data_IF_185615274389
#
_entry.id   IF_185615274389
#
_cell.length_a   1.000
_cell.length_b   1.000
_cell.length_c   1.000
_cell.angle_alpha   90.00
_cell.angle_beta   90.00
_cell.angle_gamma   90.00
#
_symmetry.space_group_name_H-M   'P 1'
#
loop_
_entity.id
_entity.type
_entity.pdbx_description
1 polymer ?
#
# COMPACT_ATOMS: atom_id res chain seq x y z
N UNK A 1 35.79 1.29 -4.84
CA UNK A 1 34.39 0.87 -3.33
C UNK A 1 33.78 -0.06 -3.42
N UNK A 2 33.90 -0.64 -2.34
CA UNK A 2 32.97 -1.93 -2.40
C UNK A 2 31.38 -1.81 -2.63
N UNK A 3 30.54 -1.72 -3.57
CA UNK A 3 28.98 -1.27 -3.53
C UNK A 3 28.36 -1.97 -2.77
N UNK A 4 27.72 -1.13 -1.89
CA UNK A 4 26.63 -1.49 -0.99
C UNK A 4 25.49 -2.25 -1.44
N UNK A 5 25.87 -3.59 -0.95
CA UNK A 5 24.59 -4.62 -1.15
C UNK A 5 23.43 -4.20 -0.69
N UNK A 6 23.04 -3.86 0.42
CA UNK A 6 22.15 -3.38 1.42
C UNK A 6 21.75 -1.85 1.46
N UNK A 7 20.78 -1.82 1.71
CA UNK A 7 20.07 0.13 1.92
C UNK A 7 19.08 0.02 2.51
N UNK A 8 19.34 0.50 4.42
CA UNK A 8 18.20 0.92 4.84
C UNK A 8 18.02 2.15 4.94
N UNK A 9 16.27 2.25 4.93
CA UNK A 9 16.06 3.51 5.26
C UNK A 9 15.68 3.83 7.01
N UNK A 10 15.94 4.84 7.55
CA UNK A 10 15.81 5.18 8.95
C UNK A 10 14.64 5.00 9.11
N UNK A 11 14.05 4.49 10.43
CA UNK A 11 12.95 4.30 11.25
C UNK A 11 11.90 5.73 11.04
N UNK A 12 12.69 6.78 11.09
CA UNK A 12 12.15 8.36 11.81
C UNK A 12 11.47 8.58 9.70
N UNK A 13 12.43 7.89 8.88
CA UNK A 13 11.77 8.33 7.39
C UNK A 13 10.52 7.40 6.87
N UNK A 14 9.95 6.47 7.78
CA UNK A 14 9.03 5.61 7.45
C UNK A 14 8.03 6.51 6.63
N UNK A 15 7.11 5.95 5.98
CA UNK A 15 6.00 6.69 5.07
C UNK A 15 4.93 7.38 6.52
N UNK A 16 4.54 8.37 6.00
CA UNK A 16 3.48 8.92 7.31
C UNK A 16 2.09 8.90 6.44
N UNK A 17 2.05 8.15 5.35
CA UNK A 17 0.42 8.37 4.46
C UNK A 17 0.74 7.13 3.69
N UNK A 18 -0.38 6.21 3.42
CA UNK A 18 -0.56 5.36 2.14
C UNK A 18 -0.99 5.94 1.16
N UNK A 19 -0.13 5.72 -0.49
CA UNK A 19 -0.80 6.20 -1.85
C UNK A 19 -2.19 5.68 -2.56
N UNK A 20 -2.75 6.19 -2.99
CA UNK A 20 -4.08 5.84 -3.39
C UNK A 20 -3.76 5.59 -5.03
N UNK A 21 -3.56 4.64 -5.69
CA UNK A 21 -3.37 4.49 -7.06
C UNK A 21 -4.93 4.70 -7.76
N UNK A 22 -5.92 5.10 -7.34
CA UNK A 22 -7.36 5.41 -7.83
C UNK A 22 -7.14 6.90 -8.15
N UNK A 23 -6.96 7.28 -7.63
CA UNK A 23 -6.30 9.29 -7.46
C UNK A 23 -5.68 9.10 -9.16
N UNK A 24 -5.36 8.36 -9.50
CA UNK A 24 -4.40 8.47 -10.61
C UNK A 24 -4.37 7.83 -11.83
N UNK A 25 -5.60 6.94 -11.57
CA UNK A 25 -6.42 6.29 -13.28
C UNK A 25 -6.79 6.75 -13.99
N UNK A 26 -6.53 6.46 -15.34
CA UNK A 26 -7.25 7.14 -16.39
C UNK A 26 -8.96 7.23 -16.14
N UNK A 27 -9.33 6.03 -15.53
CA UNK A 27 -10.50 5.89 -15.41
C UNK A 27 -10.83 5.28 -13.85
N UNK A 28 -12.02 4.95 -13.33
CA UNK A 28 -12.06 4.73 -12.29
C UNK A 28 -12.14 3.02 -12.52
N UNK A 29 -11.87 2.23 -11.38
CA UNK A 29 -12.37 0.64 -11.36
C UNK A 29 -13.44 0.68 -11.53
N UNK A 30 -14.46 -0.75 -11.89
CA UNK A 30 -15.74 -0.89 -12.03
C UNK A 30 -16.24 -0.74 -10.84
N UNK A 31 -17.59 -0.51 -10.50
CA UNK A 31 -18.02 -0.90 -9.13
C UNK A 31 -18.22 -2.38 -8.67
N UNK A 32 -18.17 -2.74 -7.48
CA UNK A 32 -18.21 -3.79 -7.01
C UNK A 32 -19.85 -3.99 -6.84
N UNK A 33 -19.99 -4.94 -7.61
CA UNK A 33 -21.23 -5.23 -7.74
C UNK A 33 -21.98 -6.62 -6.61
N UNK A 34 -23.53 -6.04 -5.89
CA UNK A 34 -23.80 -7.18 -5.27
C UNK A 34 -24.59 -7.98 -5.92
N UNK A 35 -24.57 -9.47 -5.26
CA UNK A 35 -24.53 -10.86 -5.93
C UNK A 35 -26.04 -11.01 -5.76
N UNK A 36 -26.59 -10.47 -4.99
CA UNK A 36 -28.60 -10.60 -5.40
C UNK A 36 -29.20 -9.49 -5.69
N UNK A 37 -28.72 -8.55 -5.73
CA UNK A 37 -29.21 -7.58 -6.53
C UNK A 37 -28.93 -7.33 -8.03
N UNK A 38 -28.01 -7.37 -8.21
CA UNK A 38 -26.92 -7.02 -9.44
C UNK A 38 -26.57 -5.42 -9.67
N UNK A 39 -27.11 -4.75 -8.92
CA UNK A 39 -26.56 -3.31 -8.61
C UNK A 39 -25.13 -3.00 -7.72
N UNK A 40 -24.92 -1.73 -7.78
CA UNK A 40 -23.56 -1.76 -7.11
C UNK A 40 -23.63 -1.55 -5.60
N UNK A 41 -22.61 -1.97 -4.91
CA UNK A 41 -22.70 -2.12 -3.20
C UNK A 41 -22.69 -0.71 -3.12
N UNK A 42 -23.34 -0.60 -1.59
CA UNK A 42 -22.82 0.54 -0.84
C UNK A 42 -22.58 0.50 0.06
N UNK A 43 -21.72 1.31 1.37
CA UNK A 43 -21.41 1.04 2.53
C UNK A 43 -22.30 0.44 3.30
N UNK A 44 -23.49 0.41 3.42
CA UNK A 44 -24.47 -0.60 4.31
C UNK A 44 -24.09 -2.03 3.92
N UNK A 45 -24.10 -2.38 2.34
CA UNK A 45 -23.62 -3.57 2.12
C UNK A 45 -22.26 -4.40 2.80
N UNK A 46 -21.30 -3.60 3.03
CA UNK A 46 -19.73 -4.10 4.00
C UNK A 46 -20.16 -3.77 5.19
N UNK A 47 -20.71 -3.44 6.03
CA UNK A 47 -21.07 -2.95 7.17
C UNK A 47 -21.00 -4.35 8.26
N UNK A 48 -21.38 -5.16 7.55
CA UNK A 48 -21.64 -6.61 8.47
C UNK A 48 -20.06 -6.99 7.98
N UNK A 49 -19.24 -7.24 7.48
CA UNK A 49 -18.29 -7.48 6.82
C UNK A 49 -16.96 -6.87 7.46
N UNK A 50 -17.06 -5.52 7.51
CA UNK A 50 -15.71 -4.70 7.35
C UNK A 50 -15.39 -3.37 8.82
N UNK A 51 -15.06 -2.85 9.30
CA UNK A 51 -15.10 -1.80 9.83
C UNK A 51 -15.03 -0.56 9.32
N UNK A 52 -15.79 0.41 10.10
CA UNK A 52 -15.85 1.55 9.15
C UNK A 52 -14.74 2.26 8.54
N UNK A 53 -13.70 2.27 9.22
CA UNK A 53 -12.23 2.77 8.31
C UNK A 53 -12.21 2.16 7.41
N UNK A 54 -12.01 0.49 7.02
CA UNK A 54 -11.70 0.16 6.18
C UNK A 54 -12.86 0.25 4.65
N UNK A 55 -14.13 0.45 5.20
CA UNK A 55 -14.75 0.85 4.32
C UNK A 55 -14.78 2.23 3.46
N UNK A 56 -14.24 2.90 4.40
CA UNK A 56 -14.11 4.57 4.28
C UNK A 56 -12.94 4.47 3.44
N UNK A 57 -12.03 3.55 3.76
CA UNK A 57 -10.91 3.69 3.07
C UNK A 57 -10.68 2.88 1.53
N UNK A 58 -11.98 1.89 1.07
CA UNK A 58 -12.15 1.40 -0.13
C UNK A 58 -12.80 2.09 -0.82
N UNK A 59 -13.64 3.33 -0.57
CA UNK A 59 -14.71 4.50 -1.40
C UNK A 59 -13.83 5.43 -1.62
N UNK A 60 -12.37 5.35 -1.17
CA UNK A 60 -12.21 6.66 -0.85
C UNK A 60 -11.37 7.58 -2.14
N UNK A 61 -11.18 8.37 -3.02
CA UNK A 61 -10.70 8.73 -4.17
C UNK A 61 -9.56 9.99 -3.45
N UNK A 62 -9.15 9.83 -2.25
CA UNK A 62 -7.83 10.73 -1.81
C UNK A 62 -6.55 10.13 -2.38
N UNK A 63 -5.95 11.15 -3.16
CA UNK A 63 -4.64 10.35 -3.29
C UNK A 63 -3.25 9.88 -2.22
N UNK A 64 -3.36 10.64 -1.06
CA UNK A 64 -2.49 10.05 0.42
C UNK A 64 -3.81 10.21 1.47
N UNK A 65 -3.80 8.97 2.07
CA UNK A 65 -4.64 8.09 3.40
C UNK A 65 -3.38 8.56 4.37
N UNK A 66 -3.70 9.27 5.52
CA UNK A 66 -2.83 8.99 6.77
C UNK A 66 -2.71 7.85 6.92
N UNK A 67 -1.12 7.40 8.08
CA UNK A 67 -1.31 5.97 8.57
C UNK A 67 -1.64 6.59 10.02
N UNK A 68 -2.64 5.85 10.51
CA UNK A 68 -2.62 6.43 11.81
C UNK A 68 -1.40 6.09 12.81
N UNK A 69 -1.23 7.23 13.32
CA UNK A 69 -0.12 6.88 14.36
C UNK A 69 0.06 5.67 15.25
N UNK A 70 -0.94 5.37 15.84
CA UNK A 70 -1.16 3.47 16.40
C UNK A 70 -0.27 2.46 15.24
N UNK A 71 -0.70 2.69 14.28
CA UNK A 71 -0.50 1.70 12.92
C UNK A 71 0.89 2.27 12.57
N UNK A 72 1.18 2.79 12.40
CA UNK A 72 2.57 3.47 12.72
C UNK A 72 3.89 3.01 13.33
N UNK A 73 3.45 3.26 15.04
CA UNK A 73 4.25 2.83 15.81
C UNK A 73 4.59 1.24 15.55
N UNK A 74 3.11 0.66 15.42
CA UNK A 74 3.26 -0.70 15.00
C UNK A 74 4.81 -1.24 13.95
N UNK A 75 4.55 -0.46 13.04
CA UNK A 75 5.39 -0.88 11.78
C UNK A 75 7.01 -0.09 12.25
N UNK A 76 6.76 0.18 12.96
CA UNK A 76 8.60 0.51 13.76
C UNK A 76 9.12 -0.77 13.91
N UNK A 77 8.24 -1.40 14.80
CA UNK A 77 9.10 -2.88 14.95
C UNK A 77 9.82 -3.59 13.68
N UNK A 78 9.28 -3.50 12.39
CA UNK A 78 9.84 -4.46 11.81
C UNK A 78 10.01 -3.54 10.33
N UNK A 79 9.38 -2.56 10.67
CA UNK A 79 9.79 -1.69 9.01
C UNK A 79 10.54 -0.74 9.36
N UNK A 80 10.93 0.46 8.62
CA UNK A 80 11.33 -0.35 6.75
C UNK A 80 11.90 -1.63 6.59
N UNK A 81 11.83 -2.24 5.53
CA UNK A 81 12.35 -3.33 4.80
C UNK A 81 13.58 -3.31 4.20
N UNK A 82 14.92 -3.54 4.27
CA UNK A 82 15.93 -3.75 3.87
C UNK A 82 15.65 -3.22 2.52
N UNK A 83 15.84 -2.91 1.34
CA UNK A 83 16.48 -3.04 0.21
C UNK A 83 17.83 -3.61 -0.35
N UNK A 84 17.86 -4.83 -1.65
CA UNK A 84 19.32 -5.18 -1.50
C UNK A 84 19.34 -4.90 -3.14
N UNK A 85 20.68 -4.94 -3.50
CA UNK A 85 21.16 -5.12 -4.95
C UNK A 85 21.82 -6.39 -4.98
N UNK A 86 21.02 -7.18 -5.93
CA UNK A 86 21.25 -8.67 -6.25
C UNK A 86 22.68 -8.64 -7.06
N UNK A 87 23.75 -7.88 -6.85
CA UNK A 87 24.85 -7.88 -7.99
C UNK A 87 26.06 -9.58 -8.48
N UNK A 88 25.19 -10.61 -7.48
CA UNK A 88 25.73 -11.51 -7.74
C UNK A 88 24.59 -12.75 -9.06
N UNK A 89 23.48 -11.69 -9.23
CA UNK A 89 22.60 -12.16 -9.90
C UNK A 89 22.77 -11.36 -11.21
N UNK A 90 23.39 -10.17 -11.14
CA UNK A 90 24.08 -9.43 -12.34
C UNK A 90 25.02 -9.69 -13.25
N UNK A 91 25.89 -10.54 -11.96
CA UNK A 91 27.18 -10.62 -12.96
C UNK A 91 26.78 -12.10 -13.34
N UNK A 92 26.00 -13.38 -12.92
CA UNK A 92 25.39 -14.26 -13.53
C UNK A 92 24.79 -14.43 -14.70
N UNK A 93 23.77 -13.25 -15.02
CA UNK A 93 23.45 -13.10 -15.98
C UNK A 93 23.76 -12.20 -17.19
N UNK A 94 25.03 -11.41 -16.92
CA UNK A 94 25.84 -10.73 -17.68
C UNK A 94 25.21 -9.40 -17.52
N UNK A 95 24.45 -8.81 -17.25
CA UNK A 95 23.83 -7.68 -17.34
C UNK A 95 24.66 -6.44 -16.06
N UNK A 96 24.32 -5.16 -16.70
CA UNK A 96 24.87 -3.90 -15.86
C UNK A 96 24.46 -4.00 -14.02
#
# INVERSE_FOLDING_TARGET
MADSVKFNLDENEIPKSWYNIVSDLPEPPAPVIHPGTGQPIGPDDLAPLFTMAVIMQEVSAERQIDIPEPVRDIYRQWRPSPLYRAYRLEAALDTP
#
